data_IF_108795196123
#
_entry.id   IF_108795196123
#
_cell.length_a   1.000
_cell.length_b   1.000
_cell.length_c   1.000
_cell.angle_alpha   90.00
_cell.angle_beta   90.00
_cell.angle_gamma   90.00
#
_symmetry.space_group_name_H-M   'P 1'
#
loop_
_entity.id
_entity.type
_entity.pdbx_description
1 polymer ?
#
# COMPACT_ATOMS: atom_id res chain seq x y z
N UNK A 1 -21.23 32.66 -33.59
CA UNK A 1 -20.12 32.21 -33.53
C UNK A 1 -19.64 31.36 -31.73
N UNK A 2 -20.10 30.34 -31.77
CA UNK A 2 -19.92 29.62 -30.71
C UNK A 2 -18.42 29.38 -30.57
N UNK A 3 -17.61 29.63 -29.07
CA UNK A 3 -16.06 29.25 -28.63
C UNK A 3 -15.91 27.94 -27.93
N UNK A 4 -15.94 26.85 -28.59
CA UNK A 4 -15.67 25.48 -27.96
C UNK A 4 -14.07 25.53 -27.25
N UNK A 5 -13.97 25.73 -25.70
CA UNK A 5 -12.87 25.22 -25.62
C UNK A 5 -12.28 24.61 -25.50
N UNK A 6 -10.79 24.34 -26.51
CA UNK A 6 -9.84 23.78 -26.46
C UNK A 6 -9.41 22.99 -25.33
N UNK A 7 -9.70 22.17 -24.42
CA UNK A 7 -9.29 21.22 -23.52
C UNK A 7 -8.36 19.94 -24.34
N UNK A 8 -7.07 20.26 -24.38
CA UNK A 8 -6.00 19.18 -24.45
C UNK A 8 -6.09 18.47 -23.51
N UNK A 9 -5.93 17.04 -23.75
CA UNK A 9 -6.16 16.03 -22.74
C UNK A 9 -4.74 16.23 -21.85
N UNK A 10 -4.86 16.25 -20.76
CA UNK A 10 -3.96 16.36 -19.85
C UNK A 10 -2.40 15.52 -19.95
N UNK A 11 -1.77 15.41 -20.70
CA UNK A 11 -0.39 14.43 -20.70
C UNK A 11 -0.08 14.44 -18.95
N UNK A 12 -0.02 13.19 -19.10
CA UNK A 12 0.44 12.41 -17.81
C UNK A 12 1.66 13.15 -17.55
N UNK A 13 1.84 13.68 -16.48
CA UNK A 13 2.88 14.21 -15.63
C UNK A 13 4.02 12.58 -15.50
N UNK A 14 5.11 12.69 -16.41
CA UNK A 14 6.13 11.66 -16.50
C UNK A 14 6.70 12.02 -15.12
N UNK A 15 6.67 11.04 -13.72
CA UNK A 15 7.09 11.47 -12.69
C UNK A 15 8.64 11.42 -12.86
N UNK A 16 9.21 12.22 -12.21
CA UNK A 16 10.84 12.87 -12.37
C UNK A 16 11.62 11.30 -11.51
N UNK A 17 12.63 10.95 -12.95
CA UNK A 17 13.10 9.29 -12.91
C UNK A 17 13.96 9.12 -11.73
N UNK A 18 14.23 10.62 -11.52
CA UNK A 18 15.49 10.57 -9.91
C UNK A 18 14.53 10.80 -8.69
N UNK A 19 13.00 10.71 -8.88
CA UNK A 19 11.89 10.00 -7.65
C UNK A 19 12.12 9.02 -7.79
N UNK A 20 11.91 8.43 -8.18
CA UNK A 20 11.93 6.73 -9.04
C UNK A 20 13.14 6.19 -8.18
N UNK A 21 13.97 6.61 -8.77
CA UNK A 21 15.56 6.42 -8.25
C UNK A 21 15.36 6.23 -6.50
N UNK A 22 15.03 7.12 -5.67
CA UNK A 22 15.67 7.12 -4.64
C UNK A 22 14.22 6.38 -3.89
N UNK A 23 13.22 6.26 -4.15
CA UNK A 23 11.94 5.39 -3.44
C UNK A 23 12.90 3.86 -3.65
N UNK A 24 12.80 3.68 -4.57
CA UNK A 24 13.96 2.36 -5.32
C UNK A 24 15.16 1.70 -4.39
N UNK A 25 16.11 2.69 -4.27
CA UNK A 25 17.28 2.78 -2.88
C UNK A 25 16.46 2.78 -1.77
N UNK A 26 15.58 3.46 -1.37
CA UNK A 26 15.01 3.23 -0.10
C UNK A 26 14.66 2.02 0.37
N UNK A 27 13.71 1.62 -0.56
CA UNK A 27 13.06 -0.09 -0.83
C UNK A 27 14.35 -1.20 -0.31
N UNK A 28 15.83 -1.16 -1.13
CA UNK A 28 16.40 -1.93 -1.10
C UNK A 28 17.22 -1.25 -0.02
N UNK A 29 17.63 -0.30 0.37
CA UNK A 29 18.32 -0.33 1.73
C UNK A 29 17.41 -1.14 3.22
N UNK A 30 15.92 -0.85 3.10
CA UNK A 30 15.39 -1.55 3.83
C UNK A 30 15.75 -2.86 4.04
N UNK A 31 15.30 -3.39 2.89
CA UNK A 31 15.49 -5.23 2.99
C UNK A 31 17.17 -5.37 2.82
N UNK A 32 17.91 -4.96 2.67
CA UNK A 32 19.47 -4.88 3.62
C UNK A 32 19.73 -4.58 4.84
N UNK A 33 19.29 -3.82 5.36
CA UNK A 33 18.93 -3.34 6.63
C UNK A 33 18.64 -4.84 7.27
N UNK A 34 16.96 -5.05 7.12
CA UNK A 34 16.64 -6.36 7.89
C UNK A 34 17.11 -7.42 7.30
N UNK A 35 18.79 -7.69 6.33
CA UNK A 35 19.01 -8.47 6.31
C UNK A 35 17.99 -9.75 5.14
N UNK A 36 17.44 -9.07 4.67
CA UNK A 36 16.37 -10.04 3.60
C UNK A 36 17.08 -9.93 2.03
N UNK A 37 17.95 -9.26 2.34
CA UNK A 37 18.98 -9.57 0.64
C UNK A 37 20.58 -9.29 1.52
N UNK A 38 21.35 -8.89 1.21
CA UNK A 38 22.55 -9.69 1.24
C UNK A 38 24.18 -9.48 0.32
N UNK A 39 23.60 -9.21 -1.00
CA UNK A 39 24.29 -9.35 -2.33
C UNK A 39 23.99 -7.67 -3.17
N UNK A 40 24.90 -7.00 -3.59
CA UNK A 40 24.67 -6.35 -4.90
C UNK A 40 23.65 -6.48 -5.60
N UNK A 41 23.78 -7.55 -6.29
CA UNK A 41 23.62 -7.96 -7.26
C UNK A 41 21.57 -8.60 -6.59
N UNK A 42 21.58 -8.77 -5.74
CA UNK A 42 19.95 -8.67 -5.21
C UNK A 42 19.56 -7.15 -5.07
N UNK A 43 20.14 -6.31 -4.71
CA UNK A 43 20.14 -5.13 -4.47
C UNK A 43 18.95 -4.51 -6.02
N UNK A 44 20.24 -4.45 -6.86
CA UNK A 44 20.50 -3.88 -7.64
C UNK A 44 19.16 -4.49 -8.60
N UNK A 45 18.81 -5.95 -8.43
CA UNK A 45 17.91 -6.68 -8.84
C UNK A 45 16.18 -6.38 -8.53
N UNK A 46 16.45 -5.43 -6.85
CA UNK A 46 15.22 -5.45 -6.48
C UNK A 46 14.99 -3.70 -7.14
N UNK A 47 16.26 -3.05 -7.04
CA UNK A 47 15.69 -1.53 -7.73
C UNK A 47 15.01 -1.70 -8.97
N UNK A 48 15.79 -2.41 -10.22
CA UNK A 48 14.71 -2.61 -11.40
C UNK A 48 13.48 -3.08 -11.18
N UNK A 49 13.57 -3.99 -10.51
CA UNK A 49 11.83 -4.43 -10.33
C UNK A 49 10.61 -3.57 -9.43
N UNK A 50 11.44 -2.62 -8.55
CA UNK A 50 10.44 -1.84 -8.64
C UNK A 50 10.19 -0.73 -9.07
N UNK A 51 11.29 -0.27 -9.98
CA UNK A 51 11.02 0.72 -10.69
C UNK A 51 10.17 0.24 -11.70
N UNK A 52 10.21 -0.45 -12.37
CA UNK A 52 9.12 -1.45 -13.39
C UNK A 52 7.78 -1.19 -12.75
N UNK A 53 7.53 -1.95 -10.96
CA UNK A 53 6.28 -1.68 -10.99
C UNK A 53 5.79 0.14 -10.52
N UNK A 54 6.53 0.86 -10.34
CA UNK A 54 6.40 2.24 -10.06
C UNK A 54 5.87 2.59 -11.25
N UNK A 55 6.36 2.23 -12.10
CA UNK A 55 5.94 2.65 -13.70
C UNK A 55 4.76 2.44 -14.51
N UNK A 56 4.03 0.90 -13.99
CA UNK A 56 3.03 0.41 -14.43
C UNK A 56 1.38 1.06 -13.60
N UNK A 57 0.48 1.00 -14.56
CA UNK A 57 -0.68 1.39 -14.13
C UNK A 57 -1.39 1.14 -12.60
N UNK A 58 -1.69 1.39 -11.59
CA UNK A 58 -2.32 1.63 -9.72
C UNK A 58 -2.94 0.02 -9.78
N UNK A 59 -3.71 -0.37 -11.12
CA UNK A 59 -4.79 -1.30 -11.14
C UNK A 59 -4.38 -2.07 -11.85
N UNK A 60 -4.07 -3.31 -12.26
CA UNK A 60 -4.40 -4.37 -13.01
C UNK A 60 -5.42 -5.59 -12.88
N UNK A 61 -6.64 -6.16 -13.81
CA UNK A 61 -7.49 -6.44 -13.19
C UNK A 61 -6.82 -7.95 -13.53
N UNK A 62 -6.25 -8.42 -12.04
CA UNK A 62 -5.06 -9.38 -11.99
C UNK A 62 -6.00 -11.05 -11.57
N UNK A 63 -6.28 -11.76 -12.31
CA UNK A 63 -6.61 -13.05 -12.16
C UNK A 63 -5.69 -13.94 -12.19
N UNK A 64 -4.01 -13.46 -11.83
CA UNK A 64 -2.88 -14.67 -12.12
C UNK A 64 -2.13 -14.71 -11.05
N UNK A 65 -1.54 -13.24 -10.04
CA UNK A 65 -0.82 -13.37 -8.87
C UNK A 65 -2.00 -13.79 -7.65
N UNK A 66 -3.39 -13.01 -7.71
CA UNK A 66 -4.02 -12.83 -6.33
C UNK A 66 -3.56 -14.79 -6.02
N UNK A 67 -4.41 -15.49 -7.17
CA UNK A 67 -4.02 -17.00 -6.87
C UNK A 67 -2.60 -17.39 -6.21
N UNK A 68 -1.58 -16.99 -6.88
CA UNK A 68 -0.47 -17.36 -6.56
C UNK A 68 0.14 -16.90 -5.07
N UNK A 69 -0.25 -15.58 -4.76
CA UNK A 69 -0.34 -15.23 -3.34
C UNK A 69 -0.83 -16.28 -2.28
N UNK A 70 -2.30 -16.54 -2.84
CA UNK A 70 -2.72 -17.00 -1.76
C UNK A 70 -2.22 -18.69 -1.62
N UNK A 71 -1.46 -19.57 -2.44
CA UNK A 71 -0.56 -20.57 -2.41
C UNK A 71 0.43 -20.31 -1.44
N UNK A 72 1.11 -18.83 -1.79
CA UNK A 72 2.60 -18.58 -1.02
C UNK A 72 2.26 -17.95 0.36
N UNK A 73 1.15 -17.44 0.61
CA UNK A 73 1.20 -17.23 2.42
C UNK A 73 1.49 -17.93 3.17
N UNK A 74 2.18 -17.91 4.00
CA UNK A 74 2.49 -18.58 5.26
C UNK A 74 0.89 -19.22 5.76
N UNK A 75 0.69 -20.75 5.85
CA UNK A 75 -0.35 -21.06 6.52
C UNK A 75 0.14 -20.53 8.42
N UNK A 76 -0.95 -19.52 8.96
CA UNK A 76 -0.13 -19.18 10.35
C UNK A 76 -1.59 -19.37 11.20
N UNK A 77 -1.00 -19.96 12.19
CA UNK A 77 -2.39 -20.19 13.54
C UNK A 77 -2.44 -18.70 14.02
N UNK A 78 -3.42 -18.08 14.05
CA UNK A 78 -4.20 -16.86 14.40
C UNK A 78 -3.22 -15.67 13.80
N UNK A 79 -3.99 -14.31 14.48
CA UNK A 79 -3.54 -12.85 13.74
C UNK A 79 -2.01 -13.26 13.65
N UNK A 80 -1.80 -12.27 12.72
CA UNK A 80 -0.40 -11.59 12.56
C UNK A 80 -0.06 -10.21 12.15
N UNK A 81 1.08 -9.57 12.19
CA UNK A 81 1.33 -7.90 11.74
C UNK A 81 1.90 -8.28 10.04
N UNK A 82 1.68 -8.20 9.62
CA UNK A 82 1.90 -8.40 8.29
C UNK A 82 2.76 -6.73 7.77
N UNK A 83 4.03 -6.69 7.98
CA UNK A 83 4.91 -5.69 7.41
C UNK A 83 5.07 -5.44 5.58
N UNK A 84 4.55 -5.05 4.78
CA UNK A 84 4.68 -4.90 3.28
C UNK A 84 5.48 -3.47 3.20
N UNK A 85 5.44 -3.13 2.08
CA UNK A 85 6.26 -1.95 1.08
C UNK A 85 5.03 -2.05 0.28
N UNK A 86 4.78 -0.51 -0.63
CA UNK A 86 4.23 0.12 -1.47
C UNK A 86 4.21 -0.35 -2.55
N UNK A 87 5.30 -1.56 -3.06
CA UNK A 87 5.73 -2.45 -4.30
C UNK A 87 4.57 -3.03 -4.83
N UNK A 88 4.81 -2.89 -6.40
CA UNK A 88 3.24 -3.24 -6.92
C UNK A 88 1.98 -3.36 -6.64
N UNK A 89 0.78 -4.44 -6.67
CA UNK A 89 -0.58 -4.20 -6.62
C UNK A 89 -0.87 -4.77 -4.70
N UNK A 90 -0.21 -3.41 -4.18
CA UNK A 90 0.21 -3.32 -2.62
C UNK A 90 -1.02 -3.88 -1.84
N UNK A 91 -2.27 -4.01 -2.35
CA UNK A 91 -3.58 -4.05 -2.10
C UNK A 91 -4.04 -5.28 -2.35
N UNK A 92 -3.42 -6.22 -2.84
CA UNK A 92 -3.23 -7.61 -2.96
C UNK A 92 -3.33 -8.63 -1.55
N UNK A 93 -2.31 -8.26 -0.92
CA UNK A 93 -2.28 -8.79 0.34
C UNK A 93 -3.84 -8.59 1.23
N UNK A 94 -3.95 -7.31 1.26
CA UNK A 94 -4.94 -7.25 1.89
C UNK A 94 -6.40 -7.98 1.41
N UNK A 95 -6.30 -8.09 0.16
CA UNK A 95 -7.35 -8.76 -0.81
C UNK A 95 -6.98 -10.42 -0.65
N UNK A 96 -6.29 -11.31 -0.51
CA UNK A 96 -5.97 -12.36 0.00
C UNK A 96 -6.20 -12.78 1.41
N UNK A 97 -6.16 -12.36 2.06
CA UNK A 97 -6.54 -12.71 3.65
C UNK A 97 -7.95 -12.36 3.88
N UNK A 98 -8.49 -11.71 3.33
CA UNK A 98 -9.98 -11.32 3.15
C UNK A 98 -10.52 -12.41 2.23
N UNK A 99 -9.76 -12.81 1.49
CA UNK A 99 -10.38 -14.33 0.63
C UNK A 99 -10.27 -15.77 1.41
N UNK A 100 -8.96 -15.68 2.19
CA UNK A 100 -9.17 -16.35 3.13
C UNK A 100 -9.68 -16.69 4.47
N UNK A 101 -10.84 -15.50 4.34
CA UNK A 101 -11.97 -15.47 5.55
C UNK A 101 -11.42 -14.28 7.27
N UNK A 102 -10.07 -13.90 6.58
CA UNK A 102 -9.38 -13.12 8.03
C UNK A 102 -9.52 -11.84 7.82
N UNK A 103 -10.75 -10.79 9.09
CA UNK A 103 -10.57 -10.32 9.19
C UNK A 103 -9.37 -8.56 9.02
N UNK A 104 -9.42 -7.51 8.65
CA UNK A 104 -8.24 -6.85 8.46
C UNK A 104 -8.35 -6.04 8.88
N UNK A 105 -7.15 -5.25 9.60
CA UNK A 105 -6.49 -4.05 10.29
C UNK A 105 -5.49 -3.00 9.45
N UNK A 106 -5.93 -1.71 9.26
CA UNK A 106 -5.05 -1.29 7.86
C UNK A 106 -4.20 -0.08 8.90
N UNK A 107 -3.10 0.39 9.04
CA UNK A 107 -2.77 1.30 9.80
C UNK A 107 -2.96 2.66 8.53
N UNK A 108 -3.37 4.08 8.92
CA UNK A 108 -3.39 4.58 7.73
C UNK A 108 -2.54 6.19 8.65
N UNK A 109 -1.69 6.85 7.65
CA UNK A 109 -1.17 8.13 8.11
C UNK A 109 -2.28 8.81 8.27
N UNK A 110 -2.81 9.96 9.46
CA UNK A 110 -3.59 10.95 8.72
C UNK A 110 -4.04 12.13 7.64
N UNK A 111 -3.02 12.33 7.33
CA UNK A 111 -2.73 13.02 6.24
C UNK A 111 -3.57 12.79 4.87
N UNK A 112 -3.32 11.00 4.58
CA UNK A 112 -3.80 10.27 3.78
C UNK A 112 -4.89 9.50 4.14
N UNK A 113 -5.54 9.61 5.18
CA UNK A 113 -7.01 8.69 5.35
C UNK A 113 -8.11 9.39 4.32
N UNK A 114 -8.02 10.29 4.44
CA UNK A 114 -9.48 10.83 3.54
C UNK A 114 -9.15 10.39 1.91
N UNK A 115 -7.88 10.48 1.44
CA UNK A 115 -7.86 9.97 0.42
C UNK A 115 -7.43 8.61 -0.07
N UNK A 116 -6.83 7.87 0.93
CA UNK A 116 -6.69 6.39 0.76
C UNK A 116 -8.10 5.47 1.45
N UNK A 117 -8.80 5.90 2.45
CA UNK A 117 -10.04 5.32 2.90
C UNK A 117 -10.74 5.14 1.88
N UNK A 118 -11.71 6.16 0.65
CA UNK A 118 -12.23 5.13 -0.32
C UNK A 118 -11.90 4.52 -1.63
N UNK A 119 -10.59 4.63 -1.64
CA UNK A 119 -9.73 3.68 -2.88
C UNK A 119 -9.97 1.89 -1.78
N UNK A 120 -9.05 2.09 -0.88
CA UNK A 120 -9.13 0.82 -0.08
C UNK A 120 -11.06 0.17 -0.44
N UNK A 121 -12.34 1.22 -0.07
CA UNK A 121 -13.52 1.05 -0.27
C UNK A 121 -13.91 0.60 -1.61
N UNK A 122 -13.26 1.03 -2.27
CA UNK A 122 -13.36 0.76 -3.77
C UNK A 122 -12.94 -0.22 -4.76
N UNK A 123 -11.67 -0.30 -4.04
CA UNK A 123 -10.70 -1.54 -3.80
C UNK A 123 -11.33 -3.00 -3.96
N UNK A 124 -11.91 -3.01 -2.60
CA UNK A 124 -12.90 -3.37 -1.95
C UNK A 124 -14.09 -4.49 -2.50
N UNK A 125 -14.97 -2.88 -3.01
CA UNK A 125 -16.51 -3.25 -4.08
C UNK A 125 -15.81 -4.34 -5.52
N UNK A 126 -14.77 -3.40 -5.83
CA UNK A 126 -14.48 -4.18 -7.14
C UNK A 126 -13.64 -6.12 -7.42
N UNK A 127 -13.02 -5.85 -6.40
CA UNK A 127 -12.82 -7.25 -5.94
C UNK A 127 -14.16 -8.49 -5.08
N UNK A 128 -14.98 -7.82 -4.31
CA UNK A 128 -15.62 -8.80 -4.13
C UNK A 128 -17.27 -8.49 -4.51
N UNK A 129 -17.55 -7.59 -5.08
CA UNK A 129 -18.54 -6.91 -5.67
C UNK A 129 -19.88 -6.48 -4.57
N UNK A 130 -19.65 -6.35 -3.25
CA UNK A 130 -19.92 -5.65 -1.84
C UNK A 130 -19.02 -4.73 -1.35
N UNK A 131 -20.14 -4.13 -0.49
CA UNK A 131 -19.50 -3.36 0.50
C UNK A 131 -18.61 -4.28 1.77
N UNK A 132 -17.59 -3.95 2.40
CA UNK A 132 -16.93 -4.45 3.57
C UNK A 132 -17.50 -4.17 4.80
N UNK A 133 -18.10 -5.34 5.59
CA UNK A 133 -18.40 -5.07 6.78
C UNK A 133 -17.25 -4.71 7.86
N UNK A 134 -17.87 -4.43 9.08
CA UNK A 134 -17.07 -3.98 10.15
C UNK A 134 -16.36 -5.38 10.55
N UNK A 135 -16.71 -6.40 10.32
CA UNK A 135 -15.89 -7.54 10.74
C UNK A 135 -14.57 -7.96 9.52
N UNK A 136 -14.64 -7.48 8.74
CA UNK A 136 -13.58 -7.42 7.15
C UNK A 136 -12.49 -6.51 7.51
N UNK A 137 -13.14 -5.37 7.47
CA UNK A 137 -11.75 -4.15 7.03
C UNK A 137 -12.34 -3.07 8.10
N UNK A 138 -10.90 -2.98 9.04
CA UNK A 138 -10.98 -1.85 10.01
C UNK A 138 -9.64 -0.86 10.04
N UNK A 139 -9.80 0.70 9.97
CA UNK A 139 -9.20 1.21 9.52
C UNK A 139 -8.30 1.50 11.14
N UNK A 140 -6.90 1.96 10.99
CA UNK A 140 -6.57 3.30 12.61
C UNK A 140 -5.68 3.80 12.04
N UNK A 141 -6.12 5.46 12.26
CA UNK A 141 -5.40 6.30 12.00
C UNK A 141 -4.04 6.07 12.80
N UNK A 142 -2.99 6.54 12.18
CA UNK A 142 -1.40 6.36 12.97
C UNK A 142 -0.71 7.39 13.91
N UNK A 143 -2.09 8.60 13.70
CA UNK A 143 -1.60 9.82 14.48
C UNK A 143 -1.53 9.84 16.33
N UNK A 144 -2.55 9.16 16.18
CA UNK A 144 -3.36 9.27 17.86
C UNK A 144 -2.41 8.38 18.90
N UNK A 145 -2.59 8.58 19.51
CA UNK A 145 -2.07 7.84 21.31
C UNK A 145 -2.32 6.23 21.02
N UNK A 146 -3.49 6.68 20.74
CA UNK A 146 -4.12 5.17 20.95
C UNK A 146 -3.95 4.49 19.49
N UNK A 147 -3.13 4.61 18.71
CA UNK A 147 -3.23 3.89 17.35
C UNK A 147 -2.53 2.19 17.62
N UNK A 148 -1.64 2.48 18.75
CA UNK A 148 -0.79 1.13 19.05
C UNK A 148 -1.83 0.63 20.14
N UNK A 149 -2.63 0.89 20.67
CA UNK A 149 -3.59 0.62 21.73
C UNK A 149 -4.91 -0.51 20.85
N UNK A 150 -5.45 0.43 20.10
CA UNK A 150 -6.49 -0.16 18.93
C UNK A 150 -5.79 -1.44 18.05
N UNK A 151 -5.16 -1.25 17.56
CA UNK A 151 -4.28 -2.11 16.83
C UNK A 151 -3.84 -3.61 17.77
N UNK A 152 -3.61 -3.52 18.56
CA UNK A 152 -3.33 -4.53 19.30
C UNK A 152 -4.38 -4.92 20.11
N UNK A 153 -5.54 -4.42 20.47
CA UNK A 153 -7.37 -4.58 20.51
C UNK A 153 -7.64 -5.79 19.23
N UNK A 154 -7.29 -5.10 18.16
CA UNK A 154 -7.89 -5.98 16.76
C UNK A 154 -7.00 -6.77 16.79
N UNK A 155 -5.96 -7.12 16.93
CA UNK A 155 -5.25 -8.65 17.48
C UNK A 155 -5.70 -9.59 17.98
N UNK A 156 -5.69 -9.47 19.22
CA UNK A 156 -6.47 -9.45 20.25
C UNK A 156 -8.19 -10.77 19.46
N UNK A 157 -8.62 -9.96 19.08
CA UNK A 157 -10.22 -9.72 18.34
C UNK A 157 -9.67 -10.93 16.73
N UNK A 158 -8.98 -11.58 16.67
CA UNK A 158 -8.78 -11.88 15.40
C UNK A 158 -8.15 -10.76 14.36
N UNK A 159 -8.02 -10.13 14.04
CA UNK A 159 -7.45 -9.78 12.72
C UNK A 159 -6.31 -9.37 12.95
N UNK A 160 -6.00 -9.65 11.55
CA UNK A 160 -4.38 -9.36 10.55
C UNK A 160 -4.54 -7.95 10.32
N UNK A 161 -2.88 -7.21 11.17
CA UNK A 161 -2.80 -6.07 10.70
C UNK A 161 -2.01 -5.78 9.46
N UNK A 162 -1.97 -5.04 8.52
CA UNK A 162 -1.01 -4.57 7.09
C UNK A 162 -0.77 -3.17 7.94
N UNK A 163 0.78 -2.98 8.15
CA UNK A 163 1.51 -2.05 7.99
C UNK A 163 2.95 -2.31 6.81
N UNK A 164 2.67 -0.75 6.34
CA UNK A 164 3.57 -0.33 5.15
C UNK A 164 4.78 0.37 5.86
N UNK A 165 5.62 -0.45 5.69
CA UNK A 165 6.98 0.10 6.31
C UNK A 165 7.79 0.98 5.49
N UNK A 166 7.45 1.48 4.23
CA UNK A 166 8.83 2.36 3.89
C UNK A 166 8.22 3.66 4.02
N UNK A 167 7.34 3.83 4.40
CA UNK A 167 6.17 5.04 4.64
C UNK A 167 6.64 6.11 3.55
N UNK A 168 5.01 5.86 3.10
CA UNK A 168 4.82 6.93 1.55
C UNK A 168 5.58 8.11 2.01
N UNK A 169 6.11 8.53 1.01
CA UNK A 169 6.81 10.06 0.68
C UNK A 169 5.44 10.80 0.18
N UNK A 170 4.83 11.26 0.42
CA UNK A 170 3.85 12.60 -0.35
C UNK A 170 4.64 12.96 -1.54
N UNK A 171 3.63 12.50 -2.74
CA UNK A 171 4.37 12.58 -3.84
C UNK A 171 4.57 14.24 -4.24
N UNK A 172 3.74 14.96 -3.43
CA UNK A 172 4.44 16.29 -3.84
C UNK A 172 4.85 17.33 -2.80
N UNK A 173 6.20 17.86 -2.83
CA UNK A 173 6.56 18.81 -2.14
C UNK A 173 5.83 19.82 -1.28
N UNK A 174 4.60 20.71 -2.55
CA UNK A 174 3.81 21.35 -2.24
C UNK A 174 2.80 21.31 -0.81
N UNK A 175 2.79 20.16 -0.35
CA UNK A 175 1.77 20.38 1.01
C UNK A 175 2.29 20.18 2.46
N UNK A 176 3.61 20.02 2.58
CA UNK A 176 4.02 20.09 4.32
C UNK A 176 3.97 21.79 4.42
N UNK A 177 3.06 22.23 5.02
CA UNK A 177 3.12 23.37 5.59
C UNK A 177 3.81 22.97 6.95
N UNK A 178 5.07 23.33 7.14
CA UNK A 178 5.80 23.53 8.74
C UNK A 178 4.60 24.52 9.31
N UNK A 179 4.34 24.15 10.17
CA UNK A 179 3.17 24.52 11.40
C UNK A 179 4.28 23.96 12.38
N UNK A 180 5.50 24.67 12.52
CA UNK A 180 6.12 24.39 13.60
C UNK A 180 5.66 25.90 14.30
N UNK A 181 5.40 25.23 16.07
CA UNK A 181 5.56 26.11 16.53
C UNK A 181 7.17 26.21 17.38
#
# INVERSE_FOLDING_TARGET
MNSTPNTLPAIPVRKDDHILWNQSVKAASMLYYWKLVDSYESILRIINIHQSYLQQETFQPDHTFLPQLEEQLPKVDGPRIWASFHIGPYALMARALIRQGYGIAILLKDEVFEEQYPMYKQQFKSSFGREANANELQFVRSSGSKSLIQLKQLLKRGYHVICYADGKLCPYPSGCSHNGR
#
